data_IF_579412556007
#
_entry.id   IF_579412556007
#
_cell.length_a   1.000
_cell.length_b   1.000
_cell.length_c   1.000
_cell.angle_alpha   90.00
_cell.angle_beta   90.00
_cell.angle_gamma   90.00
#
_symmetry.space_group_name_H-M   'P 1'
#
loop_
_entity.id
_entity.type
_entity.pdbx_description
1 polymer ?
#
# COMPACT_ATOMS: atom_id res chain seq x y z
N UNK A 1 -25.20 9.41 9.64
CA UNK A 1 -23.75 9.08 10.49
C UNK A 1 -23.66 7.93 9.22
N UNK A 2 -22.08 8.32 8.37
CA UNK A 2 -21.41 6.85 7.96
C UNK A 2 -20.38 6.40 8.52
N UNK A 3 -19.97 5.26 8.45
CA UNK A 3 -18.68 4.77 8.70
C UNK A 3 -17.91 4.36 8.01
N UNK A 4 -16.75 4.65 7.69
CA UNK A 4 -15.98 4.08 6.60
C UNK A 4 -14.87 2.98 6.96
N UNK A 5 -14.44 1.84 6.85
CA UNK A 5 -12.89 1.73 7.00
C UNK A 5 -11.74 2.39 6.57
N UNK A 6 -10.53 1.71 7.37
CA UNK A 6 -9.31 2.68 7.57
C UNK A 6 -8.53 2.32 6.21
N UNK A 7 -8.15 3.24 5.31
CA UNK A 7 -7.15 2.54 4.18
C UNK A 7 -5.89 1.49 4.60
N UNK A 8 -5.75 0.75 3.89
CA UNK A 8 -4.97 -0.45 4.05
C UNK A 8 -4.15 -0.71 2.46
N UNK A 9 -2.90 -0.99 2.63
CA UNK A 9 -2.06 -1.18 1.32
C UNK A 9 -1.80 -2.79 1.42
N UNK A 10 -2.79 -3.16 -0.16
CA UNK A 10 -3.44 -5.05 -0.43
C UNK A 10 -1.59 -4.85 -1.18
N UNK A 11 -1.35 -4.38 -1.41
CA UNK A 11 -0.26 -5.08 -2.19
C UNK A 11 0.88 -4.05 -3.47
N UNK A 12 2.07 -4.51 -3.15
CA UNK A 12 3.06 -3.51 -3.62
C UNK A 12 3.59 -4.46 -4.43
N UNK A 13 3.75 -3.61 -5.87
CA UNK A 13 4.49 -4.50 -7.23
C UNK A 13 5.19 -3.13 -7.37
N UNK A 14 6.33 -4.82 -8.04
CA UNK A 14 7.83 -4.23 -8.83
C UNK A 14 7.69 -4.12 -10.07
N UNK A 15 8.29 -3.23 -10.90
CA UNK A 15 7.96 -4.25 -12.31
C UNK A 15 8.99 -4.59 -12.51
N UNK A 16 8.91 -5.94 -12.89
CA UNK A 16 10.32 -6.53 -12.98
C UNK A 16 11.32 -6.03 -14.19
N UNK A 17 10.37 -5.98 -15.54
CA UNK A 17 11.21 -5.42 -16.58
C UNK A 17 12.05 -4.23 -16.06
N UNK A 18 11.86 -3.52 -15.12
CA UNK A 18 12.65 -1.86 -15.27
C UNK A 18 13.92 -2.56 -14.27
N UNK A 19 14.05 -4.01 -13.50
CA UNK A 19 15.05 -4.18 -13.18
C UNK A 19 16.25 -4.62 -13.75
N UNK A 20 16.72 -3.70 -13.98
CA UNK A 20 18.71 -4.05 -14.62
C UNK A 20 19.27 -4.66 -14.01
N UNK A 21 19.19 -6.13 -14.43
CA UNK A 21 20.28 -7.09 -13.97
C UNK A 21 21.52 -6.67 -14.62
N UNK A 22 22.23 -5.81 -14.22
CA UNK A 22 23.78 -5.60 -14.55
C UNK A 22 25.02 -7.23 -14.72
N UNK A 23 24.60 -7.29 -15.97
CA UNK A 23 25.71 -8.60 -16.70
C UNK A 23 26.54 -8.85 -15.18
N UNK A 24 26.30 -9.92 -14.23
CA UNK A 24 27.40 -10.56 -13.61
C UNK A 24 28.13 -11.86 -14.28
N UNK A 25 28.45 -11.42 -15.62
CA UNK A 25 29.81 -12.73 -15.95
C UNK A 25 29.44 -13.54 -15.84
N UNK A 26 29.07 -14.32 -17.16
CA UNK A 26 28.95 -15.91 -17.34
C UNK A 26 30.37 -16.58 -16.37
N UNK A 27 29.98 -17.16 -15.27
CA UNK A 27 30.66 -18.32 -15.28
C UNK A 27 30.20 -19.50 -14.60
N UNK A 28 29.73 -20.50 -15.49
CA UNK A 28 29.61 -21.35 -15.04
C UNK A 28 29.77 -22.23 -13.72
N UNK A 29 30.16 -21.89 -12.67
CA UNK A 29 30.42 -21.86 -11.51
C UNK A 29 29.74 -21.13 -10.01
N UNK A 30 29.46 -19.86 -10.52
CA UNK A 30 28.36 -19.11 -9.85
C UNK A 30 27.42 -19.50 -9.94
N UNK A 31 26.35 -20.51 -8.55
CA UNK A 31 25.09 -20.65 -8.89
C UNK A 31 24.49 -19.01 -7.86
N UNK A 32 24.48 -17.92 -8.57
CA UNK A 32 23.98 -16.54 -7.25
C UNK A 32 22.41 -17.67 -7.48
N UNK A 33 22.44 -17.61 -6.16
CA UNK A 33 21.14 -18.13 -6.03
C UNK A 33 20.48 -17.66 -6.12
N UNK A 34 18.99 -17.96 -7.26
CA UNK A 34 17.97 -17.18 -7.27
C UNK A 34 17.29 -16.61 -6.25
N UNK A 35 17.13 -17.14 -4.82
CA UNK A 35 17.16 -17.58 -3.87
C UNK A 35 17.24 -15.89 -2.92
N UNK A 36 18.60 -15.54 -3.47
CA UNK A 36 19.22 -14.00 -2.79
C UNK A 36 18.47 -13.14 -3.56
N UNK A 37 18.46 -12.93 -4.84
CA UNK A 37 17.20 -12.14 -6.01
C UNK A 37 16.20 -11.70 -5.19
N UNK A 38 15.30 -12.95 -5.10
CA UNK A 38 13.81 -13.24 -4.35
C UNK A 38 13.74 -12.44 -2.99
N UNK A 39 14.51 -12.42 -2.15
CA UNK A 39 14.60 -11.82 -1.08
C UNK A 39 15.05 -10.24 -0.91
N UNK A 40 15.80 -10.26 -2.29
CA UNK A 40 15.76 -8.59 -2.28
C UNK A 40 15.35 -7.91 -2.63
N UNK A 41 13.91 -8.48 -3.45
CA UNK A 41 13.00 -8.05 -4.49
C UNK A 41 12.01 -7.98 -3.23
N UNK A 42 11.54 -8.92 -2.06
CA UNK A 42 11.30 -9.08 -0.63
C UNK A 42 11.33 -7.84 -0.13
N UNK A 43 12.71 -6.96 -0.08
CA UNK A 43 13.24 -6.57 1.11
C UNK A 43 12.75 -5.29 0.65
N UNK A 44 12.97 -5.09 -0.54
CA UNK A 44 12.59 -3.41 -1.77
C UNK A 44 11.40 -3.05 -1.58
N UNK A 45 10.49 -4.24 -1.50
CA UNK A 45 8.54 -3.92 -1.67
C UNK A 45 8.28 -3.63 -0.19
N UNK A 46 8.80 -4.54 1.20
CA UNK A 46 8.81 -3.83 2.27
C UNK A 46 9.25 -2.45 2.51
N UNK A 47 10.30 -1.78 2.09
CA UNK A 47 10.83 -0.88 1.94
C UNK A 47 9.98 0.10 1.34
N UNK A 48 9.58 0.02 0.13
CA UNK A 48 8.73 0.56 -0.73
C UNK A 48 7.48 1.08 0.32
N UNK A 49 6.69 -0.14 0.65
CA UNK A 49 5.59 -0.24 1.78
C UNK A 49 6.23 1.14 2.82
N UNK A 50 6.71 0.70 3.56
CA UNK A 50 7.13 1.91 4.55
C UNK A 50 7.64 3.02 4.43
N UNK A 51 8.18 3.13 3.22
CA UNK A 51 8.36 4.54 2.48
C UNK A 51 7.30 5.23 2.07
N UNK A 52 6.08 4.50 1.57
CA UNK A 52 4.75 4.92 1.28
C UNK A 52 3.69 5.78 2.37
N UNK A 53 4.07 4.68 3.83
CA UNK A 53 3.09 4.49 4.99
C UNK A 53 4.08 6.18 5.45
N UNK A 54 5.07 6.24 5.66
CA UNK A 54 6.20 7.73 5.91
C UNK A 54 5.46 8.72 5.56
N UNK A 55 5.42 8.74 3.73
CA UNK A 55 5.11 9.36 3.20
C UNK A 55 3.12 10.09 3.53
N UNK A 56 2.78 9.43 4.03
CA UNK A 56 1.20 9.53 4.48
C UNK A 56 0.39 9.21 3.65
N UNK A 57 0.41 8.00 2.37
CA UNK A 57 -0.46 7.37 1.80
C UNK A 57 -1.64 7.08 2.04
N UNK A 58 -1.60 6.41 3.40
CA UNK A 58 -2.88 5.99 3.59
C UNK A 58 -4.03 6.97 4.83
N UNK A 59 -3.06 7.96 4.94
CA UNK A 59 -3.78 9.20 5.27
C UNK A 59 -4.31 10.08 4.38
N UNK A 60 -3.57 10.11 3.24
CA UNK A 60 -4.12 10.57 2.00
C UNK A 60 -5.55 10.32 1.20
N UNK A 61 -4.99 8.30 1.40
CA UNK A 61 -6.45 7.85 0.57
C UNK A 61 -7.50 7.80 1.81
N UNK A 62 -7.58 7.51 3.29
CA UNK A 62 -8.64 8.22 3.93
C UNK A 62 -9.36 9.58 3.78
N UNK A 63 -8.48 10.72 3.79
CA UNK A 63 -9.01 11.89 3.51
C UNK A 63 -9.81 12.00 1.98
N UNK A 64 -9.32 11.39 1.07
CA UNK A 64 -9.69 11.17 0.03
C UNK A 64 -11.04 10.62 -0.57
N UNK A 65 -11.12 9.72 0.50
CA UNK A 65 -12.24 8.80 -0.03
C UNK A 65 -13.45 9.44 1.19
N UNK A 66 -12.73 9.87 2.19
CA UNK A 66 -14.60 10.89 2.84
C UNK A 66 -14.49 11.95 2.48
N UNK A 67 -13.68 12.73 1.42
CA UNK A 67 -14.22 13.95 0.48
C UNK A 67 -15.30 13.01 -0.78
N UNK A 68 -14.98 12.40 -1.24
CA UNK A 68 -15.53 11.60 -2.40
C UNK A 68 -16.91 11.04 -1.75
N UNK A 69 -17.00 10.51 -0.74
CA UNK A 69 -18.36 9.65 -0.11
C UNK A 69 -19.39 11.35 0.54
N UNK A 70 -18.49 12.52 0.74
CA UNK A 70 -19.13 13.18 1.23
C UNK A 70 -20.08 13.92 0.25
N UNK A 71 -19.20 14.35 -0.88
CA UNK A 71 -19.95 15.15 -1.95
C UNK A 71 -20.92 14.20 -3.15
N UNK A 72 -20.41 13.13 -2.60
CA UNK A 72 -21.78 12.09 -3.39
C UNK A 72 -22.91 12.13 -2.10
N UNK A 73 -23.09 12.39 -1.07
CA UNK A 73 -24.12 12.48 -0.28
C UNK A 73 -24.73 13.45 -0.20
N UNK A 74 -23.93 14.59 -0.40
CA UNK A 74 -24.54 15.88 -0.78
C UNK A 74 -25.05 16.46 -1.91
N UNK A 75 -24.72 15.49 -2.98
CA UNK A 75 -24.98 15.44 -4.08
C UNK A 75 -26.68 14.78 -4.19
N UNK A 76 -27.07 13.74 -3.32
CA UNK A 76 -27.77 13.42 -2.84
C UNK A 76 -29.42 13.65 -1.91
N UNK A 77 -28.81 14.95 -1.86
CA UNK A 77 -29.30 16.01 -1.02
C UNK A 77 -29.40 15.48 0.79
N UNK A 78 -28.70 14.96 0.78
CA UNK A 78 -28.78 14.69 2.52
C UNK A 78 -27.45 15.79 2.99
N UNK A 79 -28.41 16.40 4.03
CA UNK A 79 -28.04 17.59 4.78
C UNK A 79 -27.32 16.73 6.47
N UNK A 80 -26.07 17.69 6.94
CA UNK A 80 -25.64 17.15 8.08
C UNK A 80 -24.95 15.67 8.03
N UNK A 81 -24.14 15.60 7.01
CA UNK A 81 -23.09 14.54 7.00
C UNK A 81 -22.24 14.17 7.75
N UNK A 82 -21.95 13.31 8.91
CA UNK A 82 -20.89 12.96 9.15
C UNK A 82 -19.53 11.51 9.66
N UNK A 83 -18.85 11.73 9.09
CA UNK A 83 -18.15 10.31 8.42
C UNK A 83 -17.15 10.00 9.79
N UNK A 84 -16.82 9.05 10.21
CA UNK A 84 -16.28 8.73 10.70
C UNK A 84 -15.04 7.05 10.09
N UNK A 85 -14.10 7.06 10.55
CA UNK A 85 -13.03 5.85 10.42
C UNK A 85 -13.65 4.54 11.43
N UNK A 86 -13.28 3.34 11.17
CA UNK A 86 -13.57 2.57 12.23
C UNK A 86 -12.52 2.45 12.72
N UNK A 87 -12.51 2.05 13.99
CA UNK A 87 -11.66 1.58 15.10
C UNK A 87 -11.53 0.07 14.90
N UNK A 88 -10.40 -0.61 14.70
CA UNK A 88 -10.27 -1.91 14.69
C UNK A 88 -9.65 -2.30 16.15
N UNK A 89 -11.00 -2.67 17.08
CA UNK A 89 -10.43 -3.15 18.72
C UNK A 89 -9.78 -4.39 18.18
N UNK A 90 -8.17 -4.61 19.11
CA UNK A 90 -7.58 -6.07 18.61
C UNK A 90 -7.99 -7.00 19.51
N UNK A 91 -8.37 -8.12 18.74
CA UNK A 91 -9.02 -9.67 19.89
C UNK A 91 -8.07 -9.70 20.76
N UNK A 92 -8.60 -9.33 22.23
CA UNK A 92 -7.42 -10.35 23.11
C UNK A 92 -7.71 -11.46 23.40
N UNK A 93 -6.44 -11.67 23.14
CA UNK A 93 -6.06 -13.38 23.18
C UNK A 93 -5.44 -13.83 24.20
#
# INVERSE_FOLDING_TARGET
HVSMPRAQIFDVVIDENSVKVYDESENAFNPIKISDYNKALIGEKETMRQDAIRQGVLNDANSQAELAVKSLLQEMGFKNIQITLEVVIPELH
#
